data_IF_600327776315
#
_entry.id   IF_600327776315
#
_cell.length_a   1.000
_cell.length_b   1.000
_cell.length_c   1.000
_cell.angle_alpha   90.00
_cell.angle_beta   90.00
_cell.angle_gamma   90.00
#
_symmetry.space_group_name_H-M   'P 1'
#
loop_
_entity.id
_entity.type
_entity.pdbx_description
1 polymer ?
#
# COMPACT_ATOMS: atom_id res chain seq x y z
N UNK A 1 -0.01 -25.69 -11.66
CA UNK A 1 0.63 -25.94 -12.91
C UNK A 1 -0.35 -24.97 -13.84
N UNK A 2 0.96 -24.54 -14.54
CA UNK A 2 0.21 -23.29 -15.76
C UNK A 2 -0.95 -24.52 -16.87
N UNK A 3 -1.96 -24.41 -17.48
CA UNK A 3 -2.77 -24.82 -18.34
C UNK A 3 -2.89 -23.62 -19.84
N UNK A 4 -1.76 -23.03 -19.54
CA UNK A 4 -2.04 -22.24 -20.52
C UNK A 4 -0.73 -22.75 -21.82
N UNK A 5 -1.23 -21.86 -22.97
CA UNK A 5 -0.72 -22.38 -24.38
C UNK A 5 -0.24 -21.24 -25.35
N UNK A 6 0.90 -20.87 -25.81
CA UNK A 6 1.05 -19.84 -26.99
C UNK A 6 0.94 -18.40 -26.03
N UNK A 7 0.94 -17.97 -24.41
CA UNK A 7 0.84 -16.89 -23.52
C UNK A 7 1.77 -16.27 -23.24
N UNK A 8 1.47 -15.11 -23.67
CA UNK A 8 2.59 -13.64 -23.12
C UNK A 8 1.72 -13.10 -21.61
N UNK A 9 2.54 -13.58 -20.61
CA UNK A 9 2.10 -12.82 -19.19
C UNK A 9 2.58 -11.61 -19.20
N UNK A 10 2.23 -10.52 -18.53
CA UNK A 10 2.23 -9.11 -18.43
C UNK A 10 2.04 -9.15 -17.01
N UNK A 11 3.39 -8.87 -16.47
CA UNK A 11 3.46 -8.54 -15.00
C UNK A 11 3.60 -6.82 -14.53
N UNK A 12 2.97 -6.45 -13.98
CA UNK A 12 2.98 -4.93 -13.94
C UNK A 12 3.52 -4.60 -12.47
N UNK A 13 3.98 -3.92 -12.08
CA UNK A 13 4.53 -3.54 -10.63
C UNK A 13 5.29 -4.90 -10.54
N UNK A 14 5.99 -5.13 -11.14
CA UNK A 14 7.31 -6.16 -10.78
C UNK A 14 8.75 -5.75 -9.67
N UNK A 15 8.51 -4.07 -9.99
CA UNK A 15 9.84 -4.21 -8.88
C UNK A 15 9.48 -4.44 -7.46
N UNK A 16 8.04 -4.70 -6.51
CA UNK A 16 7.55 -5.41 -5.33
C UNK A 16 7.72 -6.80 -5.41
N UNK A 17 8.15 -7.73 -6.46
CA UNK A 17 7.86 -8.91 -6.64
C UNK A 17 9.33 -9.94 -5.65
N UNK A 18 8.90 -10.01 -4.48
CA UNK A 18 9.99 -10.89 -3.75
C UNK A 18 10.90 -12.08 -3.96
N UNK A 19 11.67 -12.61 -3.48
CA UNK A 19 12.31 -13.84 -4.10
C UNK A 19 12.98 -14.16 -2.30
N UNK A 20 12.14 -13.71 -1.18
CA UNK A 20 12.95 -13.99 -0.02
C UNK A 20 11.95 -14.79 0.62
N UNK A 21 11.69 -16.29 1.09
CA UNK A 21 10.97 -16.68 1.90
C UNK A 21 9.86 -15.86 2.95
N UNK A 22 8.99 -15.91 3.27
CA UNK A 22 8.18 -15.41 4.33
C UNK A 22 7.10 -16.36 4.96
N UNK A 23 8.19 -16.71 6.08
CA UNK A 23 7.38 -17.86 7.43
C UNK A 23 6.17 -17.76 6.94
N UNK A 24 5.20 -17.10 6.76
CA UNK A 24 3.03 -16.84 7.16
C UNK A 24 2.75 -16.95 5.28
N UNK A 25 3.42 -17.62 4.63
CA UNK A 25 2.55 -18.03 3.58
C UNK A 25 1.32 -18.97 3.27
N UNK A 26 0.19 -18.86 2.84
CA UNK A 26 -0.68 -19.90 2.39
C UNK A 26 -0.79 -20.28 1.30
N UNK A 27 0.09 -19.87 0.75
CA UNK A 27 0.33 -20.14 -0.86
C UNK A 27 2.00 -20.12 -0.97
N UNK A 28 2.10 -21.23 -2.25
CA UNK A 28 3.19 -21.24 -2.74
C UNK A 28 4.45 -21.78 -2.06
N UNK A 29 5.68 -21.30 -2.52
CA UNK A 29 7.26 -21.74 -1.47
C UNK A 29 7.49 -20.46 -0.67
N UNK A 30 6.68 -19.30 -0.75
CA UNK A 30 7.03 -18.45 -0.06
C UNK A 30 8.21 -17.13 -0.50
N UNK A 31 8.79 -17.91 -2.01
CA UNK A 31 9.39 -17.10 -2.89
C UNK A 31 8.61 -16.57 -3.57
N UNK A 32 8.27 -15.69 -4.00
CA UNK A 32 6.98 -15.15 -5.08
C UNK A 32 7.79 -15.12 -6.26
N UNK A 33 8.92 -14.92 -6.76
CA UNK A 33 10.04 -14.77 -8.11
C UNK A 33 9.71 -16.44 -8.64
N UNK A 34 10.13 -17.30 -7.57
CA UNK A 34 10.53 -18.56 -8.23
C UNK A 34 9.02 -19.13 -8.45
N UNK A 35 8.10 -18.94 -7.59
CA UNK A 35 6.68 -19.31 -7.90
C UNK A 35 6.50 -19.21 -9.08
N UNK A 36 6.20 -18.01 -9.26
CA UNK A 36 5.91 -17.27 -10.80
C UNK A 36 6.45 -17.63 -12.19
N UNK A 37 8.02 -17.66 -11.61
CA UNK A 37 8.75 -18.73 -12.75
C UNK A 37 8.09 -19.44 -13.04
N UNK A 38 8.37 -20.61 -12.50
CA UNK A 38 7.55 -21.56 -12.05
C UNK A 38 6.09 -22.08 -13.00
N UNK A 39 5.59 -21.49 -12.15
CA UNK A 39 3.98 -21.22 -12.62
C UNK A 39 4.36 -21.33 -14.60
N UNK A 40 5.16 -20.23 -14.57
CA UNK A 40 4.68 -19.65 -16.15
C UNK A 40 5.12 -20.68 -17.39
N UNK A 41 6.53 -20.98 -16.68
CA UNK A 41 7.36 -21.78 -17.35
C UNK A 41 6.89 -23.57 -17.56
N UNK A 42 5.98 -23.52 -16.60
CA UNK A 42 5.07 -24.94 -16.41
C UNK A 42 4.53 -25.19 -17.92
N UNK A 43 4.16 -23.86 -18.17
CA UNK A 43 3.08 -23.88 -19.72
C UNK A 43 3.55 -24.16 -21.17
N UNK A 44 2.87 -24.44 -22.01
CA UNK A 44 3.90 -24.59 -23.39
C UNK A 44 3.76 -23.59 -24.28
N UNK A 45 5.05 -23.26 -24.44
CA UNK A 45 5.24 -21.90 -25.16
C UNK A 45 4.59 -21.00 -24.52
N UNK A 46 4.79 -20.73 -23.10
CA UNK A 46 4.78 -19.45 -22.54
C UNK A 46 5.99 -18.79 -22.71
N UNK A 47 5.92 -17.35 -22.37
CA UNK A 47 6.67 -16.28 -21.87
C UNK A 47 6.29 -15.27 -21.11
N UNK A 48 7.11 -14.60 -20.22
CA UNK A 48 6.70 -12.91 -19.65
C UNK A 48 7.32 -11.82 -20.02
N UNK A 49 6.58 -10.80 -19.70
CA UNK A 49 7.20 -9.30 -19.55
C UNK A 49 6.91 -8.82 -17.97
N UNK A 50 8.38 -8.37 -17.51
CA UNK A 50 8.16 -8.01 -16.44
C UNK A 50 8.22 -6.14 -16.41
N UNK A 51 6.96 -5.53 -16.03
CA UNK A 51 6.98 -3.95 -16.26
C UNK A 51 7.29 -3.94 -14.29
N UNK A 52 8.22 -2.55 -14.20
CA UNK A 52 8.44 -1.94 -13.47
C UNK A 52 9.34 -0.96 -13.83
N UNK A 53 9.76 -0.23 -12.42
CA UNK A 53 10.60 1.04 -11.60
C UNK A 53 11.86 0.38 -11.29
N UNK A 54 12.61 0.34 -10.94
CA UNK A 54 13.86 0.01 -10.55
C UNK A 54 14.22 1.68 -8.98
N UNK A 55 13.99 2.88 -9.73
CA UNK A 55 14.04 3.61 -8.88
C UNK A 55 12.98 3.61 -7.99
N UNK A 56 11.87 3.18 -8.02
CA UNK A 56 10.64 2.86 -6.99
C UNK A 56 11.21 2.05 -5.62
N UNK A 57 10.31 1.82 -4.78
CA UNK A 57 10.58 0.88 -3.39
C UNK A 57 10.83 -0.32 -4.06
N UNK A 58 11.92 -1.16 -3.41
CA UNK A 58 11.90 -2.77 -3.99
C UNK A 58 11.29 -3.24 -2.91
N UNK A 59 11.16 -4.53 -3.07
CA UNK A 59 10.43 -4.98 -1.63
C UNK A 59 10.83 -5.32 -0.40
N UNK A 60 9.96 -5.48 0.31
CA UNK A 60 10.31 -4.58 1.93
C UNK A 60 11.48 -5.75 2.00
N UNK A 61 12.48 -5.21 3.16
CA UNK A 61 13.79 -6.09 3.52
C UNK A 61 14.54 -6.38 2.52
N UNK A 62 14.45 -5.77 1.13
CA UNK A 62 15.42 -6.26 0.29
C UNK A 62 16.21 -4.91 -0.47
N UNK A 63 17.23 -4.50 -0.60
CA UNK A 63 17.95 -3.02 -0.90
C UNK A 63 17.36 -2.84 -2.96
N UNK A 64 17.33 -4.23 -3.50
CA UNK A 64 16.72 -4.31 -5.22
C UNK A 64 15.72 -5.24 -5.05
N UNK A 65 14.92 -4.80 -6.47
CA UNK A 65 13.88 -5.87 -7.18
C UNK A 65 14.75 -6.83 -7.88
N UNK A 66 14.22 -8.18 -7.16
CA UNK A 66 15.48 -9.33 -8.15
C UNK A 66 14.66 -9.35 -9.19
N UNK A 67 13.05 -9.21 -9.37
CA UNK A 67 12.19 -9.49 -10.86
C UNK A 67 12.69 -8.73 -11.81
N UNK A 68 13.26 -7.15 -11.49
CA UNK A 68 14.03 -6.52 -12.38
C UNK A 68 15.67 -6.50 -12.52
N UNK A 69 16.00 -7.63 -12.29
CA UNK A 69 17.86 -7.63 -12.51
C UNK A 69 17.43 -8.62 -13.24
N UNK A 70 18.24 -8.72 -14.66
CA UNK A 70 17.96 -9.50 -15.85
C UNK A 70 19.21 -10.64 -15.44
N UNK A 71 20.31 -10.76 -14.64
CA UNK A 71 21.13 -11.46 -14.02
C UNK A 71 20.61 -12.31 -13.26
N UNK A 72 19.67 -11.94 -12.65
CA UNK A 72 18.66 -12.59 -11.65
C UNK A 72 18.15 -13.70 -12.35
N UNK A 73 17.08 -13.42 -13.36
CA UNK A 73 16.43 -13.85 -14.10
C UNK A 73 17.35 -14.80 -14.96
N UNK A 74 18.36 -14.69 -15.75
CA UNK A 74 19.06 -15.53 -16.33
C UNK A 74 19.64 -16.74 -15.47
N UNK A 75 19.94 -16.51 -14.44
CA UNK A 75 20.17 -17.66 -13.20
C UNK A 75 18.98 -19.04 -13.44
N UNK A 76 17.72 -18.62 -14.18
CA UNK A 76 17.16 -19.55 -14.51
C UNK A 76 16.89 -20.15 -15.72
N UNK A 77 18.01 -20.04 -16.38
CA UNK A 77 18.27 -20.40 -17.68
C UNK A 77 17.25 -19.82 -18.36
N UNK A 78 17.07 -18.75 -18.68
CA UNK A 78 15.75 -17.88 -19.02
C UNK A 78 16.82 -16.90 -19.99
N UNK A 79 16.49 -16.76 -21.28
CA UNK A 79 16.94 -15.67 -22.15
C UNK A 79 16.10 -14.56 -22.09
N UNK A 80 17.22 -13.44 -21.46
CA UNK A 80 16.28 -12.10 -21.15
C UNK A 80 16.87 -11.15 -22.07
N UNK A 81 15.82 -10.04 -22.62
CA UNK A 81 16.24 -8.86 -23.20
C UNK A 81 15.62 -7.77 -22.16
N UNK A 82 16.22 -6.40 -22.05
CA UNK A 82 15.79 -5.28 -21.27
C UNK A 82 15.43 -4.49 -22.21
N UNK A 83 14.82 -3.55 -22.30
CA UNK A 83 14.54 -2.10 -22.08
C UNK A 83 13.88 -1.13 -21.49
N UNK A 84 14.71 0.03 -21.66
CA UNK A 84 14.49 0.92 -20.96
C UNK A 84 13.88 2.29 -21.51
N UNK A 85 12.39 2.49 -21.03
CA UNK A 85 11.05 3.76 -21.80
C UNK A 85 11.91 4.70 -20.87
N UNK A 86 12.24 6.00 -21.25
CA UNK A 86 12.83 7.31 -20.97
C UNK A 86 11.45 8.12 -21.22
N UNK A 87 10.92 7.83 -21.89
CA UNK A 87 10.01 9.14 -22.50
C UNK A 87 8.58 9.37 -21.21
N UNK A 88 8.16 10.30 -20.34
CA UNK A 88 7.44 10.42 -19.16
C UNK A 88 6.18 11.37 -19.88
N UNK A 89 4.88 10.53 -20.32
CA UNK A 89 3.73 11.27 -20.77
C UNK A 89 2.97 11.63 -19.59
N UNK A 90 2.96 11.04 -18.28
CA UNK A 90 1.82 11.18 -17.29
C UNK A 90 2.01 13.22 -16.53
N UNK A 91 3.14 13.99 -17.25
CA UNK A 91 3.23 14.97 -16.75
C UNK A 91 3.85 15.96 -18.21
N UNK A 92 3.39 16.92 -18.07
CA UNK A 92 4.21 18.41 -18.81
C UNK A 92 5.39 18.63 -19.04
N UNK A 93 6.12 18.61 -19.55
CA UNK A 93 7.76 18.81 -19.36
C UNK A 93 7.76 19.94 -18.53
N UNK A 94 7.12 20.90 -17.73
CA UNK A 94 7.17 22.05 -17.36
C UNK A 94 6.65 22.10 -16.08
N UNK A 95 6.28 20.77 -15.70
CA UNK A 95 6.24 20.31 -13.81
C UNK A 95 7.11 20.16 -13.28
N UNK A 96 7.14 20.95 -12.24
CA UNK A 96 8.12 20.82 -10.89
C UNK A 96 8.16 19.20 -10.38
N UNK A 97 7.16 18.99 -10.45
CA UNK A 97 7.02 17.62 -9.93
C UNK A 97 7.78 16.35 -11.03
N UNK A 98 7.86 16.53 -11.94
CA UNK A 98 8.89 15.47 -13.01
C UNK A 98 10.28 16.22 -12.92
N UNK A 99 10.18 17.47 -13.13
CA UNK A 99 11.49 17.53 -12.58
C UNK A 99 12.40 17.28 -11.36
N UNK A 100 11.68 17.52 -10.32
CA UNK A 100 12.54 17.23 -9.21
C UNK A 100 12.34 15.62 -9.00
N UNK A 101 11.53 14.87 -9.46
CA UNK A 101 11.09 13.45 -9.49
C UNK A 101 12.71 12.97 -9.97
N UNK A 102 12.75 13.88 -11.35
CA UNK A 102 13.84 13.24 -12.48
C UNK A 102 15.56 13.33 -11.69
N UNK A 103 15.82 14.32 -10.85
CA UNK A 103 16.83 14.53 -9.86
C UNK A 103 17.12 13.57 -8.89
N UNK A 104 15.69 13.06 -8.37
CA UNK A 104 15.80 11.95 -7.73
C UNK A 104 15.90 10.82 -8.08
N UNK A 105 15.31 10.53 -9.17
CA UNK A 105 16.01 9.83 -9.77
C UNK A 105 17.62 9.25 -10.70
N UNK A 106 17.88 10.63 -10.95
CA UNK A 106 19.17 10.58 -11.16
C UNK A 106 20.40 10.27 -10.48
N UNK A 107 19.83 10.83 -8.84
CA UNK A 107 20.87 10.80 -7.27
C UNK A 107 20.93 9.30 -7.18
N UNK A 108 19.78 8.12 -7.52
CA UNK A 108 19.51 6.86 -7.27
C UNK A 108 20.59 6.10 -8.53
N UNK A 109 19.94 6.43 -9.56
CA UNK A 109 21.06 5.96 -10.30
C UNK A 109 22.01 5.76 -10.49
N UNK A 110 23.17 7.04 -10.04
CA UNK A 110 24.33 7.34 -9.96
C UNK A 110 24.66 6.83 -7.89
N UNK A 111 24.26 6.21 -7.47
CA UNK A 111 23.95 6.19 -6.10
C UNK A 111 24.66 7.53 -5.16
N UNK A 112 24.42 8.72 -5.85
CA UNK A 112 24.36 9.81 -5.25
C UNK A 112 23.62 10.05 -4.14
N UNK A 113 24.55 10.13 -2.81
CA UNK A 113 22.94 10.26 -1.78
C UNK A 113 23.72 11.26 -1.31
N UNK A 114 24.37 12.08 -1.59
CA UNK A 114 24.10 13.67 -1.06
C UNK A 114 22.66 14.33 -1.23
N UNK A 115 22.34 15.44 -0.35
CA UNK A 115 21.39 15.57 -0.04
C UNK A 115 21.20 16.15 -1.68
N UNK A 116 19.85 15.59 -2.38
CA UNK A 116 19.23 16.91 -3.32
C UNK A 116 18.42 18.31 -2.82
N UNK A 117 18.43 19.04 -3.75
CA UNK A 117 17.63 20.43 -3.84
C UNK A 117 16.27 20.55 -4.15
N UNK A 118 15.56 20.05 -3.64
CA UNK A 118 13.92 20.80 -4.21
C UNK A 118 14.04 21.99 -4.96
N UNK A 119 13.76 21.86 -6.08
CA UNK A 119 13.10 23.28 -6.59
C UNK A 119 11.78 23.57 -6.77
N UNK A 120 11.34 24.56 -5.72
CA UNK A 120 9.68 24.66 -5.50
C UNK A 120 9.45 26.19 -6.11
N UNK A 121 10.00 26.57 -6.96
CA UNK A 121 9.91 27.90 -7.86
C UNK A 121 8.69 27.16 -8.72
N UNK A 122 8.18 26.32 -8.83
CA UNK A 122 7.20 25.66 -9.82
C UNK A 122 5.63 25.89 -8.68
N UNK A 123 4.35 25.75 -10.07
CA UNK A 123 3.06 26.24 -9.00
C UNK A 123 2.76 24.89 -8.79
N UNK A 124 3.64 23.34 -9.30
CA UNK A 124 2.37 22.29 -8.68
C UNK A 124 3.31 21.87 -8.17
N UNK A 125 4.47 22.87 -7.04
CA UNK A 125 5.03 22.06 -5.58
C UNK A 125 4.59 23.19 -4.70
N UNK A 126 4.70 22.69 -3.61
CA UNK A 126 4.55 24.13 -2.04
C UNK A 126 5.22 23.35 -1.25
N UNK A 127 6.26 23.76 -0.36
CA UNK A 127 7.14 23.68 0.85
C UNK A 127 5.71 24.49 1.80
N UNK A 128 5.52 23.27 3.00
CA UNK A 128 4.01 23.21 3.49
C UNK A 128 5.02 23.16 5.08
N UNK A 129 4.55 24.46 6.22
CA UNK A 129 4.59 24.21 7.54
C UNK A 129 3.89 23.29 8.40
N UNK A 130 4.37 23.26 9.12
CA UNK A 130 3.23 22.30 10.30
C UNK A 130 1.74 23.27 10.67
N UNK A 131 2.25 24.44 10.49
CA UNK A 131 0.59 25.33 11.11
C UNK A 131 -0.09 25.96 9.67
N UNK A 132 0.34 25.12 8.27
CA UNK A 132 -0.35 26.27 7.42
C UNK A 132 -1.34 23.98 7.10
N UNK A 133 -0.46 23.43 7.36
CA UNK A 133 -1.03 22.04 6.92
C UNK A 133 -2.83 21.86 6.80
N UNK A 134 -2.97 22.14 8.43
CA UNK A 134 -4.81 21.88 8.22
C UNK A 134 -5.27 22.56 7.09
N UNK A 135 -5.13 24.06 7.15
CA UNK A 135 -6.32 24.69 5.82
C UNK A 135 -5.56 24.20 4.84
N UNK A 136 -4.08 23.45 4.28
CA UNK A 136 -4.17 23.27 2.80
C UNK A 136 -4.37 21.96 2.74
N UNK A 137 -5.07 20.76 3.37
CA UNK A 137 -5.89 19.73 3.68
C UNK A 137 -7.04 20.31 3.17
N UNK A 138 -7.71 21.35 4.47
CA UNK A 138 -8.67 21.18 3.83
C UNK A 138 -9.58 22.08 2.24
N UNK A 139 -8.04 23.02 1.83
CA UNK A 139 -8.26 23.26 0.61
C UNK A 139 -8.65 22.43 -0.35
N UNK A 140 -7.56 21.03 -0.23
CA UNK A 140 -7.53 20.41 -1.02
C UNK A 140 -8.62 19.64 -0.83
N UNK A 141 -9.27 18.69 -0.24
CA UNK A 141 -10.87 18.74 0.28
C UNK A 141 -11.60 19.14 -0.70
N UNK A 142 -11.31 20.41 -0.26
CA UNK A 142 -12.32 20.95 -1.51
C UNK A 142 -12.26 21.10 -2.81
N UNK A 143 -11.24 21.33 -3.25
CA UNK A 143 -10.96 21.58 -4.73
C UNK A 143 -11.05 20.25 -5.43
N UNK A 144 -10.39 18.79 -5.11
CA UNK A 144 -10.07 17.68 -5.50
C UNK A 144 -11.31 16.56 -4.95
N UNK A 145 -11.67 16.53 -3.90
CA UNK A 145 -12.11 15.81 -2.63
C UNK A 145 -11.23 14.75 -2.14
N UNK A 146 -11.45 13.90 -1.20
CA UNK A 146 -11.08 13.33 -0.47
C UNK A 146 -10.28 12.05 -0.93
N UNK A 147 -10.79 11.21 -1.86
CA UNK A 147 -10.54 10.22 -2.92
C UNK A 147 -9.42 10.61 -3.63
N UNK A 148 -9.11 11.73 -3.94
CA UNK A 148 -8.01 12.61 -4.60
C UNK A 148 -6.74 13.08 -4.23
N UNK A 149 -6.76 13.25 -2.39
CA UNK A 149 -5.88 13.66 -1.51
C UNK A 149 -5.41 12.59 -0.80
N UNK A 150 -4.73 12.66 -0.75
CA UNK A 150 -3.55 11.48 0.23
C UNK A 150 -2.30 12.11 0.80
N UNK A 151 -1.93 11.72 2.19
CA UNK A 151 -0.81 11.90 2.98
C UNK A 151 0.21 10.73 2.72
N UNK A 152 1.38 10.84 2.57
CA UNK A 152 2.82 9.87 2.54
C UNK A 152 3.37 9.77 3.37
N UNK A 153 3.68 8.80 4.12
CA UNK A 153 4.60 8.76 5.25
C UNK A 153 5.71 8.44 4.90
N UNK A 154 6.85 7.94 5.84
CA UNK A 154 7.68 6.81 5.79
C UNK A 154 7.36 5.31 6.93
N UNK A 155 6.48 5.67 8.26
CA UNK A 155 5.86 4.40 9.03
C UNK A 155 5.25 4.72 9.44
N UNK A 156 4.28 3.37 9.44
CA UNK A 156 2.94 3.07 9.54
C UNK A 156 2.38 4.29 11.30
N UNK A 157 3.44 4.62 12.13
CA UNK A 157 2.94 5.12 13.40
C UNK A 157 2.57 6.24 12.73
N UNK A 158 3.14 7.09 12.38
CA UNK A 158 2.90 8.79 11.44
C UNK A 158 1.88 8.48 10.51
N UNK A 159 1.49 7.36 9.65
CA UNK A 159 0.27 7.38 9.02
C UNK A 159 -1.17 7.32 10.03
N UNK A 160 -0.80 6.58 10.81
CA UNK A 160 -1.63 6.50 11.85
C UNK A 160 -2.07 8.10 12.94
N UNK A 161 -1.29 8.26 13.19
CA UNK A 161 -1.05 9.97 13.45
C UNK A 161 -1.81 10.81 12.87
N UNK A 162 -1.86 10.56 11.54
CA UNK A 162 -2.31 11.68 10.30
C UNK A 162 -3.42 11.37 10.12
N UNK A 163 -3.73 9.80 10.20
CA UNK A 163 -5.18 9.45 9.91
C UNK A 163 -5.79 10.12 11.26
N UNK A 164 -5.68 9.65 12.23
CA UNK A 164 -6.18 10.27 13.71
C UNK A 164 -6.26 11.99 13.86
N UNK A 165 -5.46 12.47 13.24
CA UNK A 165 -5.17 14.24 13.26
C UNK A 165 -6.66 14.73 12.63
N UNK A 166 -6.32 13.97 11.08
CA UNK A 166 -7.36 14.80 10.02
C UNK A 166 -8.87 14.39 10.09
N UNK A 167 -9.23 13.38 11.08
CA UNK A 167 -10.56 12.50 11.65
C UNK A 167 -10.70 13.87 12.30
N UNK A 168 -10.29 14.19 13.48
CA UNK A 168 -10.35 15.08 14.48
C UNK A 168 -10.60 16.50 14.01
N UNK A 169 -9.71 17.07 13.59
CA UNK A 169 -9.31 18.37 12.81
C UNK A 169 -9.52 19.00 12.24
N UNK A 170 -9.35 18.20 10.97
CA UNK A 170 -10.09 18.06 9.31
C UNK A 170 -11.57 18.03 9.34
N UNK A 171 -11.86 16.83 9.48
CA UNK A 171 -13.39 16.01 9.03
C UNK A 171 -14.37 16.58 10.35
N UNK A 172 -13.64 16.82 11.82
CA UNK A 172 -14.36 16.86 12.97
C UNK A 172 -15.29 15.56 13.27
N UNK A 173 -15.10 14.46 13.02
CA UNK A 173 -15.34 12.83 13.38
C UNK A 173 -15.21 12.98 14.70
N UNK A 174 -16.22 12.20 15.67
CA UNK A 174 -15.08 12.11 17.10
C UNK A 174 -15.72 10.64 17.16
N UNK A 175 -16.81 9.99 15.91
CA UNK A 175 -17.48 8.77 16.09
C UNK A 175 -16.17 7.78 16.01
N UNK A 176 -15.41 6.42 16.63
CA UNK A 176 -14.92 5.50 16.14
C UNK A 176 -14.71 5.30 14.72
N UNK A 177 -16.17 5.33 14.02
CA UNK A 177 -16.61 5.07 12.79
C UNK A 177 -17.42 6.03 12.18
N UNK A 178 -17.09 6.53 11.33
CA UNK A 178 -18.33 7.23 10.44
C UNK A 178 -18.70 7.08 9.11
N UNK A 179 -19.85 7.33 8.20
CA UNK A 179 -20.50 7.39 7.43
C UNK A 179 -19.08 8.57 6.73
N UNK A 180 -18.83 8.10 4.79
CA UNK A 180 -17.74 9.29 4.47
C UNK A 180 -16.53 8.68 5.04
N UNK A 181 -16.33 7.78 5.94
CA UNK A 181 -14.76 7.50 6.04
C UNK A 181 -13.95 6.42 5.24
N UNK A 182 -12.67 6.85 4.63
CA UNK A 182 -11.64 6.08 3.98
C UNK A 182 -11.30 4.74 4.99
N UNK A 183 -11.14 3.51 4.38
CA UNK A 183 -10.25 2.74 4.92
C UNK A 183 -9.76 2.12 3.90
N UNK A 184 -8.18 1.96 4.12
CA UNK A 184 -7.16 0.80 3.43
C UNK A 184 -7.92 -0.59 3.60
N UNK A 185 -7.40 -1.52 2.99
CA UNK A 185 -7.70 -3.41 3.35
C UNK A 185 -6.42 -3.13 3.64
N UNK A 186 -5.85 -4.33 4.68
CA UNK A 186 -4.40 -4.17 4.85
C UNK A 186 -4.13 -6.18 4.99
N UNK A 187 -4.92 -6.93 4.21
CA UNK A 187 -5.15 -8.38 4.29
C UNK A 187 -6.05 -8.49 3.11
N UNK A 188 -5.51 -9.45 1.57
CA UNK A 188 -6.41 -10.09 0.97
C UNK A 188 -7.61 -10.76 1.84
N UNK A 189 -9.00 -10.72 1.32
CA UNK A 189 -10.27 -11.14 1.98
C UNK A 189 -10.77 -12.37 0.94
N UNK A 190 -11.33 -13.37 0.71
CA UNK A 190 -11.67 -14.43 -0.29
C UNK A 190 -12.86 -14.81 0.63
N UNK A 191 -13.61 -14.35 1.70
CA UNK A 191 -14.63 -14.25 2.56
C UNK A 191 -15.80 -13.54 2.21
N UNK A 192 -15.61 -12.11 1.97
CA UNK A 192 -16.51 -11.64 1.70
C UNK A 192 -16.90 -11.01 0.76
N UNK A 193 -15.61 -11.40 -0.34
CA UNK A 193 -15.84 -11.51 -1.65
C UNK A 193 -16.97 -12.29 -2.53
N UNK A 194 -17.43 -13.63 -1.82
CA UNK A 194 -17.63 -14.98 -2.67
C UNK A 194 -19.63 -14.42 -2.89
N UNK A 195 -20.23 -13.48 -2.42
CA UNK A 195 -21.44 -13.39 -2.59
C UNK A 195 -21.56 -12.09 -3.83
N UNK A 196 -20.62 -11.41 -4.08
CA UNK A 196 -20.39 -10.87 -5.61
C UNK A 196 -19.67 -11.50 -6.76
N UNK A 197 -20.35 -11.51 -7.84
CA UNK A 197 -20.18 -12.45 -9.18
C UNK A 197 -18.69 -12.01 -9.81
N UNK A 198 -18.85 -10.59 -9.87
CA UNK A 198 -17.11 -9.32 -10.14
C UNK A 198 -16.16 -9.25 -9.13
N UNK A 199 -15.87 -9.94 -8.26
CA UNK A 199 -15.18 -10.16 -7.43
C UNK A 199 -14.73 -11.14 -6.79
N UNK A 200 -13.62 -11.26 -6.85
CA UNK A 200 -12.40 -12.24 -7.18
C UNK A 200 -12.35 -12.61 -5.44
N UNK A 201 -11.68 -11.43 -4.84
CA UNK A 201 -11.26 -11.36 -3.91
C UNK A 201 -11.21 -9.66 -3.29
N UNK A 202 -11.35 -9.41 -1.88
CA UNK A 202 -10.92 -7.85 -1.62
C UNK A 202 -9.44 -7.45 -1.13
N UNK A 203 -8.73 -6.82 -1.93
CA UNK A 203 -7.33 -7.33 -1.88
C UNK A 203 -6.63 -6.68 -0.91
N UNK A 204 -5.25 -6.70 -0.06
CA UNK A 204 -4.26 -5.47 0.50
C UNK A 204 -4.31 -4.65 -0.28
N UNK A 205 -4.63 -3.18 -0.06
CA UNK A 205 -4.38 -1.75 -0.53
C UNK A 205 -5.41 -1.46 -1.33
N UNK A 206 -6.70 -1.80 -1.20
CA UNK A 206 -7.79 -1.83 -2.09
C UNK A 206 -8.21 -0.45 -0.81
N UNK A 207 -8.60 0.62 -1.34
CA UNK A 207 -9.21 1.54 -0.24
C UNK A 207 -10.81 1.53 -0.89
N UNK A 208 -11.47 1.84 0.60
CA UNK A 208 -13.02 1.68 0.56
C UNK A 208 -13.41 3.30 1.16
N UNK A 209 -14.83 3.09 0.58
CA UNK A 209 -15.50 4.32 1.57
C UNK A 209 -16.48 3.75 2.29
N UNK A 210 -16.83 4.21 3.37
CA UNK A 210 -17.81 3.61 4.16
C UNK A 210 -19.37 4.64 3.81
N UNK A 211 -20.06 3.48 3.69
CA UNK A 211 -21.06 4.18 2.89
C UNK A 211 -21.91 4.02 4.82
N UNK A 212 -22.37 3.05 5.08
CA UNK A 212 -23.07 3.25 6.24
C UNK A 212 -22.23 1.81 7.60
N UNK A 213 -22.17 2.83 8.28
CA UNK A 213 -22.06 1.90 9.70
C UNK A 213 -22.72 1.19 10.62
N UNK A 214 -23.06 -0.25 10.51
CA UNK A 214 -24.20 -0.92 11.35
C UNK A 214 -24.28 -1.40 12.63
N UNK A 215 -24.46 -3.05 13.01
CA UNK A 215 -24.03 -3.11 14.07
C UNK A 215 -22.70 -2.75 14.24
N UNK A 216 -22.15 -2.33 15.90
CA UNK A 216 -21.15 -3.37 16.70
C UNK A 216 -21.21 -4.16 17.30
N UNK A 217 -19.59 -5.19 17.37
CA UNK A 217 -19.61 -6.31 18.27
C UNK A 217 -19.01 -6.98 18.98
N UNK A 218 -18.94 -7.20 19.79
CA UNK A 218 -17.77 -7.79 20.97
C UNK A 218 -17.91 -9.18 20.86
N UNK A 219 -16.69 -9.39 20.45
CA UNK A 219 -16.37 -11.52 20.13
C UNK A 219 -15.27 -11.90 20.36
N UNK A 220 -14.66 -12.96 21.13
CA UNK A 220 -13.43 -13.04 21.20
C UNK A 220 -12.48 -12.27 22.09
N UNK A 221 -12.67 -11.13 22.56
CA UNK A 221 -12.37 -10.33 23.48
C UNK A 221 -11.53 -9.70 22.14
N UNK A 222 -12.38 -9.33 21.13
CA UNK A 222 -12.13 -8.50 20.09
C UNK A 222 -13.62 -7.64 19.71
N UNK A 223 -13.01 -6.14 19.15
CA UNK A 223 -14.36 -5.39 18.43
C UNK A 223 -14.18 -5.44 17.34
N UNK A 224 -15.77 -5.23 16.82
CA UNK A 224 -16.03 -5.64 15.40
C UNK A 224 -17.37 -4.65 15.21
N UNK A 225 -17.23 -4.06 13.73
CA UNK A 225 -18.66 -3.67 13.17
C UNK A 225 -18.40 -4.30 11.98
N UNK A 226 -20.30 -4.57 11.34
CA UNK A 226 -20.30 -4.66 10.31
C UNK A 226 -20.92 -2.95 9.67
N UNK A 227 -19.99 -3.36 8.30
CA UNK A 227 -20.22 -1.93 7.50
C UNK A 227 -20.56 -2.39 6.19
N UNK A 228 -21.69 -1.02 5.33
CA UNK A 228 -21.42 -1.14 4.20
C UNK A 228 -20.72 0.02 4.05
N UNK A 229 -19.46 -1.10 2.37
CA UNK A 229 -18.85 0.36 2.24
C UNK A 229 -18.66 0.37 0.40
N UNK A 230 -17.94 1.25 -0.32
CA UNK A 230 -17.94 1.46 -1.05
C UNK A 230 -16.53 0.89 -1.82
N UNK A 231 -15.88 -0.12 -2.80
CA UNK A 231 -14.61 0.04 -3.35
C UNK A 231 -14.33 1.07 -4.42
N UNK A 232 -13.22 1.80 -4.05
CA UNK A 232 -13.07 3.02 -4.83
C UNK A 232 -12.98 2.76 -6.40
N UNK A 233 -11.81 1.38 -6.70
CA UNK A 233 -11.28 0.99 -7.80
C UNK A 233 -12.11 0.37 -8.49
N UNK A 234 -13.27 -0.86 -8.14
CA UNK A 234 -14.38 -1.64 -8.62
C UNK A 234 -15.68 -0.65 -8.47
N UNK A 235 -15.94 0.66 -8.37
CA UNK A 235 -17.24 1.17 -7.75
C UNK A 235 -18.20 0.33 -7.72
N UNK A 236 -17.96 -0.75 -6.47
CA UNK A 236 -18.65 -1.53 -6.07
C UNK A 236 -18.70 -1.24 -4.88
N UNK A 237 -20.32 -1.88 -4.49
CA UNK A 237 -20.88 -2.05 -2.49
C UNK A 237 -20.87 -2.87 -2.03
N UNK A 238 -19.81 -3.12 -1.20
CA UNK A 238 -19.74 -4.48 -0.55
C UNK A 238 -20.19 -4.16 0.89
N UNK A 239 -21.11 -5.47 1.73
CA UNK A 239 -21.18 -5.08 3.14
C UNK A 239 -20.26 -6.53 3.60
N UNK A 240 -19.88 -6.51 4.98
CA UNK A 240 -18.51 -7.04 5.34
C UNK A 240 -18.24 -6.61 6.83
N UNK A 241 -18.02 -7.20 7.66
CA UNK A 241 -18.16 -7.16 8.75
C UNK A 241 -16.02 -6.31 9.25
N UNK A 242 -15.78 -5.69 10.06
CA UNK A 242 -14.54 -5.36 10.07
C UNK A 242 -13.87 -5.63 11.24
N UNK A 243 -13.01 -5.51 11.23
CA UNK A 243 -11.95 -5.42 13.24
C UNK A 243 -11.81 -4.35 13.10
N UNK A 244 -12.46 -3.56 14.07
CA UNK A 244 -12.26 -2.48 14.51
C UNK A 244 -10.49 -1.93 15.59
N UNK A 245 -10.26 -3.23 16.13
CA UNK A 245 -9.12 -3.20 16.79
C UNK A 245 -7.96 -2.87 15.79
N UNK A 246 -7.91 -3.44 14.71
CA UNK A 246 -7.17 -3.01 13.65
C UNK A 246 -6.74 -2.08 13.53
N UNK A 247 -8.01 -1.00 13.41
CA UNK A 247 -7.55 0.64 13.35
C UNK A 247 -6.16 1.11 13.84
N UNK A 248 -6.29 0.15 15.14
CA UNK A 248 -5.28 1.21 16.32
C UNK A 248 -4.07 -0.01 16.53
N UNK A 249 -4.00 -0.64 15.52
CA UNK A 249 -2.85 -2.13 15.69
C UNK A 249 -1.91 -1.18 14.70
N UNK A 250 -0.60 -0.55 15.58
CA UNK A 250 0.25 -0.20 14.99
C UNK A 250 1.83 -0.66 14.08
N UNK A 251 1.77 -2.32 14.63
CA UNK A 251 2.54 -3.55 14.19
C UNK A 251 1.66 -4.80 13.45
N UNK A 252 2.82 -5.51 12.85
CA UNK A 252 2.51 -6.28 12.46
C UNK A 252 2.00 -7.59 13.77
N UNK A 253 3.12 -7.70 14.52
CA UNK A 253 2.98 -8.08 16.28
C UNK A 253 1.55 -7.88 17.01
N UNK A 254 1.23 -7.15 16.51
CA UNK A 254 -0.53 -6.53 16.94
C UNK A 254 -1.75 -7.20 16.46
N UNK A 255 -1.55 -7.20 15.13
CA UNK A 255 -2.32 -7.56 14.27
C UNK A 255 -2.13 -9.17 14.69
N UNK A 256 -1.04 -9.99 14.83
CA UNK A 256 -1.13 -11.35 15.04
C UNK A 256 -1.59 -11.93 16.29
N UNK A 257 -1.22 -11.06 17.77
CA UNK A 257 -1.71 -11.02 19.01
C UNK A 257 -3.49 -11.20 18.82
N UNK A 258 -4.20 -9.95 18.09
CA UNK A 258 -5.41 -9.72 17.81
C UNK A 258 -5.63 -11.23 17.13
N UNK A 259 -5.26 -11.84 15.76
CA UNK A 259 -5.68 -12.91 15.27
C UNK A 259 -5.35 -14.22 16.29
N UNK A 260 -4.52 -14.09 17.21
CA UNK A 260 -4.45 -15.46 18.31
C UNK A 260 -5.47 -15.30 19.19
N UNK A 261 -5.90 -14.06 19.59
CA UNK A 261 -7.30 -13.90 20.27
C UNK A 261 -8.30 -14.60 19.80
N UNK A 262 -8.84 -13.87 19.13
CA UNK A 262 -10.07 -14.48 17.91
C UNK A 262 -9.57 -16.15 17.63
N UNK A 263 -8.51 -16.53 17.44
CA UNK A 263 -8.69 -18.22 17.53
C UNK A 263 -8.41 -19.19 19.11
N UNK A 264 -8.06 -18.48 19.85
CA UNK A 264 -8.26 -19.03 21.28
C UNK A 264 -9.15 -18.90 21.63
N UNK A 265 -10.41 -17.70 21.37
CA UNK A 265 -11.93 -17.30 21.81
C UNK A 265 -12.68 -18.83 21.01
N UNK A 266 -12.09 -18.57 20.05
CA UNK A 266 -13.40 -19.65 18.99
C UNK A 266 -12.92 -21.08 19.58
N UNK A 267 -11.47 -21.68 19.97
CA UNK A 267 -11.46 -22.94 20.92
C UNK A 267 -12.14 -22.76 21.99
N UNK A 268 -12.66 -22.04 22.32
CA UNK A 268 -13.26 -22.03 23.85
C UNK A 268 -14.93 -22.04 23.39
N UNK A 269 -15.91 -22.13 22.29
CA UNK A 269 -16.82 -22.29 22.15
C UNK A 269 -16.69 -23.98 21.99
N UNK A 270 -15.94 -24.95 21.66
CA UNK A 270 -15.84 -25.71 21.72
C UNK A 270 -16.10 -26.86 22.76
N UNK A 271 -17.13 -27.32 23.39
CA UNK A 271 -17.13 -28.38 24.57
C UNK A 271 -16.56 -29.35 24.60
N UNK A 272 -16.30 -30.01 23.57
CA UNK A 272 -15.40 -31.51 23.63
C UNK A 272 -14.15 -31.28 22.32
N UNK A 273 -12.76 -31.58 22.86
CA UNK A 273 -11.86 -31.79 21.72
C UNK A 273 -12.19 -31.68 20.23
N UNK A 274 -11.77 -30.48 19.35
CA UNK A 274 -11.84 -30.67 18.07
C UNK A 274 -10.71 -31.09 17.35
N UNK A 275 -10.57 -32.09 16.38
CA UNK A 275 -9.50 -32.24 15.61
C UNK A 275 -9.08 -30.58 15.01
N UNK A 276 -7.72 -30.59 14.52
CA UNK A 276 -7.29 -29.18 14.22
C UNK A 276 -7.67 -29.32 12.60
N UNK A 277 -8.32 -30.24 11.92
CA UNK A 277 -8.87 -30.24 10.53
C UNK A 277 -10.21 -29.36 10.64
N UNK A 278 -10.68 -30.07 11.49
CA UNK A 278 -11.89 -29.36 11.63
C UNK A 278 -12.22 -27.93 11.95
N UNK A 279 -11.59 -27.76 13.35
CA UNK A 279 -11.29 -26.24 13.75
C UNK A 279 -10.83 -25.28 12.64
N UNK A 280 -9.66 -25.82 11.85
CA UNK A 280 -9.54 -24.87 10.60
C UNK A 280 -10.81 -24.82 9.56
N UNK A 281 -11.03 -25.91 9.27
CA UNK A 281 -12.88 -25.54 8.69
C UNK A 281 -13.71 -24.65 9.02
N UNK A 282 -13.58 -24.81 10.11
CA UNK A 282 -14.77 -23.67 10.82
C UNK A 282 -14.30 -22.67 11.19
N UNK A 283 -12.95 -22.09 11.32
CA UNK A 283 -12.31 -21.16 11.01
C UNK A 283 -12.79 -20.38 9.71
N UNK A 284 -12.23 -21.08 8.63
CA UNK A 284 -12.65 -20.40 7.55
C UNK A 284 -13.91 -20.31 7.06
N UNK A 285 -15.11 -20.38 8.10
CA UNK A 285 -16.26 -20.28 7.59
C UNK A 285 -16.60 -19.22 8.68
N UNK A 286 -15.91 -19.04 9.66
CA UNK A 286 -16.44 -17.51 10.62
C UNK A 286 -16.33 -16.62 10.29
N UNK A 287 -17.83 -15.38 10.73
CA UNK A 287 -17.27 -14.21 9.73
C UNK A 287 -16.42 -13.49 11.04
N UNK A 288 -16.16 -13.39 12.26
CA UNK A 288 -14.91 -12.53 12.92
C UNK A 288 -13.92 -12.85 12.63
N UNK A 289 -13.58 -14.33 12.07
CA UNK A 289 -11.91 -14.79 11.86
C UNK A 289 -11.98 -14.37 10.74
N UNK A 290 -12.82 -13.76 9.87
CA UNK A 290 -12.38 -13.38 7.96
C UNK A 290 -13.11 -11.99 8.36
N UNK A 291 -12.53 -11.19 9.28
CA UNK A 291 -13.51 -9.94 9.50
C UNK A 291 -12.27 -9.08 8.37
N UNK A 292 -12.66 -8.49 8.09
CA UNK A 292 -11.74 -7.17 7.33
C UNK A 292 -10.78 -6.26 8.47
N UNK A 293 -9.38 -6.80 7.91
CA UNK A 293 -8.48 -6.02 8.75
C UNK A 293 -7.97 -4.40 7.90
N UNK A 294 -8.51 -3.48 8.40
CA UNK A 294 -8.45 -2.29 7.97
C UNK A 294 -7.58 -1.44 8.86
N UNK A 295 -7.43 0.09 8.21
CA UNK A 295 -6.63 1.02 8.73
C UNK A 295 -8.23 2.06 7.93
N UNK A 296 -7.40 3.32 8.78
CA UNK A 296 -7.72 5.02 7.84
C UNK A 296 -7.04 5.13 6.41
N UNK A 297 -7.68 5.52 5.50
CA UNK A 297 -6.72 6.03 4.30
C UNK A 297 -6.85 7.53 4.27
N UNK A 298 -6.37 8.13 4.65
CA UNK A 298 -6.51 9.71 4.53
C UNK A 298 -4.79 9.83 4.77
N UNK A 299 -4.36 8.89 5.37
CA UNK A 299 -2.21 9.06 5.21
C UNK A 299 -2.07 7.52 5.64
N UNK A 300 -1.25 7.18 4.48
CA UNK A 300 -0.63 5.72 4.22
C UNK A 300 0.90 5.45 4.26
N UNK A 301 1.32 4.81 4.12
CA UNK A 301 2.86 4.62 3.53
C UNK A 301 3.45 4.75 2.16
N UNK A 302 4.60 4.92 1.67
CA UNK A 302 4.93 4.83 0.36
C UNK A 302 5.19 3.80 -0.38
N UNK A 303 5.10 2.47 0.40
CA UNK A 303 5.04 1.13 0.16
C UNK A 303 3.68 0.89 -0.17
N UNK A 304 2.67 1.55 0.44
CA UNK A 304 0.87 1.54 0.62
C UNK A 304 0.43 2.39 -0.63
N UNK A 305 1.28 3.25 -0.99
CA UNK A 305 1.18 3.99 -2.22
C UNK A 305 1.65 3.75 -3.55
N UNK A 306 2.22 2.81 -3.07
CA UNK A 306 2.85 1.96 -4.89
C UNK A 306 1.71 1.92 -6.01
N UNK A 307 1.59 1.95 -7.25
CA UNK A 307 0.59 1.61 -8.25
C UNK A 307 -0.40 2.43 -8.04
N UNK A 308 -0.62 3.27 -6.60
CA UNK A 308 -1.59 4.22 -6.62
C UNK A 308 -1.20 5.63 -7.28
N UNK A 309 -1.93 6.97 -7.51
CA UNK A 309 -1.78 8.42 -8.02
C UNK A 309 -3.22 9.14 -7.68
N UNK A 310 -2.66 10.53 -7.40
CA UNK A 310 -3.48 10.96 -6.68
C UNK A 310 -3.65 12.67 -7.10
N UNK A 311 -4.32 13.48 -7.32
CA UNK A 311 -4.53 14.80 -7.68
C UNK A 311 -3.61 15.52 -6.43
N UNK A 312 -3.87 15.74 -5.55
CA UNK A 312 -2.86 16.03 -4.25
C UNK A 312 -2.44 15.48 -3.20
N UNK A 313 -0.68 15.21 -3.43
CA UNK A 313 0.21 14.40 -2.70
C UNK A 313 0.73 15.38 -1.68
N UNK A 314 0.66 15.37 -0.21
CA UNK A 314 1.18 15.75 0.85
C UNK A 314 2.53 15.00 1.18
N UNK A 315 3.69 15.33 1.10
CA UNK A 315 4.68 14.24 1.57
C UNK A 315 5.22 14.49 2.91
N UNK A 316 5.10 13.69 3.99
CA UNK A 316 5.57 14.18 5.63
C UNK A 316 7.12 13.64 5.30
N UNK A 317 7.78 14.39 5.63
CA UNK A 317 9.20 13.85 5.55
C UNK A 317 9.40 12.85 7.30
N UNK A 318 9.26 13.94 8.04
CA UNK A 318 9.22 13.03 9.19
C UNK A 318 10.83 13.70 10.13
N UNK A 319 11.28 13.13 10.84
CA UNK A 319 12.58 12.98 11.34
C UNK A 319 13.46 12.70 10.76
N UNK A 320 14.57 13.47 9.74
CA UNK A 320 15.49 13.28 8.76
C UNK A 320 17.15 14.21 9.40
N UNK A 321 17.76 13.21 9.63
CA UNK A 321 19.55 13.80 9.47
C UNK A 321 19.80 13.64 8.37
N UNK A 322 20.63 14.68 7.85
CA UNK A 322 21.53 14.09 6.59
C UNK A 322 22.44 12.99 6.53
N UNK A 323 22.64 12.00 7.87
CA UNK A 323 23.66 10.63 7.94
C UNK A 323 22.43 10.12 7.70
N UNK A 324 21.00 10.01 7.84
CA UNK A 324 19.92 8.89 7.40
C UNK A 324 19.39 8.72 5.78
N UNK A 325 19.95 9.80 5.00
CA UNK A 325 19.88 9.84 3.80
C UNK A 325 20.52 8.40 3.22
N UNK A 326 19.87 7.70 2.99
CA UNK A 326 20.35 6.53 2.11
C UNK A 326 19.61 6.52 0.14
N UNK A 327 19.98 5.37 -0.18
CA UNK A 327 19.39 4.94 -1.55
C UNK A 327 17.84 4.41 -1.51
N UNK A 328 17.84 3.72 -0.23
CA UNK A 328 15.88 3.54 0.04
C UNK A 328 15.51 4.66 0.42
N UNK A 329 15.94 5.91 1.19
CA UNK A 329 15.02 6.94 1.33
C UNK A 329 14.95 7.88 0.20
N UNK A 330 15.51 7.80 -0.66
CA UNK A 330 15.73 8.27 -2.33
C UNK A 330 14.79 7.37 -2.98
N UNK A 331 14.40 6.38 -2.83
CA UNK A 331 13.69 5.13 -3.45
C UNK A 331 12.53 5.48 -3.14
N UNK A 332 11.90 5.42 -1.77
CA UNK A 332 10.59 6.04 -1.05
C UNK A 332 10.64 7.44 -1.71
N UNK A 333 11.34 8.74 -1.17
CA UNK A 333 10.87 9.91 -1.52
C UNK A 333 10.76 9.85 -3.40
N UNK A 334 11.08 8.80 -4.47
CA UNK A 334 11.14 8.94 -5.31
C UNK A 334 9.73 8.17 -5.82
N UNK A 335 9.08 7.28 -4.80
CA UNK A 335 8.25 6.83 -5.26
C UNK A 335 6.92 7.64 -4.63
N UNK A 336 7.14 8.25 -3.83
CA UNK A 336 6.13 9.19 -3.04
C UNK A 336 5.71 10.51 -4.19
N UNK A 337 7.01 10.89 -4.46
CA UNK A 337 6.57 12.21 -5.60
C UNK A 337 5.44 11.82 -6.65
N UNK A 338 6.36 10.58 -7.43
CA UNK A 338 5.67 10.41 -8.38
C UNK A 338 4.56 10.06 -8.15
N UNK A 339 3.64 9.91 -7.07
CA UNK A 339 1.85 9.44 -7.02
C UNK A 339 1.58 10.76 -7.08
N UNK A 340 1.77 12.32 -7.11
CA UNK A 340 1.26 13.19 -7.45
C UNK A 340 0.84 13.30 -8.93
N UNK A 341 -0.16 14.05 -9.19
CA UNK A 341 -0.78 13.97 -10.79
C UNK A 341 -0.63 15.37 -11.18
N UNK A 342 -1.21 16.51 -9.68
CA UNK A 342 -1.35 17.84 -10.44
C UNK A 342 -0.61 18.89 -9.19
N UNK A 343 -0.45 18.44 -8.00
CA UNK A 343 0.22 19.42 -6.77
C UNK A 343 0.73 18.05 -5.66
N UNK A 344 1.84 18.38 -5.52
CA UNK A 344 3.20 18.49 -4.16
C UNK A 344 3.25 19.06 -3.38
N UNK A 345 2.83 18.44 -2.39
CA UNK A 345 3.06 19.34 -0.82
C UNK A 345 4.04 19.05 -0.02
N UNK A 346 5.11 19.30 0.10
CA UNK A 346 6.35 18.87 1.17
C UNK A 346 6.28 19.36 2.74
N UNK A 347 5.62 18.73 2.74
CA UNK A 347 5.52 18.76 4.26
C UNK A 347 6.52 18.60 5.37
N UNK A 348 7.02 19.85 6.75
CA UNK A 348 8.02 19.55 7.57
C UNK A 348 9.43 19.06 7.08
N UNK A 349 9.90 18.81 5.32
CA UNK A 349 11.20 18.75 4.78
C UNK A 349 12.40 19.84 5.68
N UNK A 350 13.20 19.33 5.96
CA UNK A 350 14.66 19.80 6.76
C UNK A 350 14.81 20.70 5.38
N UNK A 351 15.44 21.96 6.04
CA UNK A 351 15.68 23.23 5.24
C UNK A 351 17.43 22.91 4.39
N UNK A 352 17.99 21.80 4.70
CA UNK A 352 18.54 21.20 3.96
C UNK A 352 18.62 20.94 2.47
N UNK A 353 17.09 20.35 2.30
CA UNK A 353 16.40 20.02 1.42
C UNK A 353 16.10 21.44 0.08
N UNK A 354 16.42 22.57 0.48
CA UNK A 354 16.17 23.71 -0.12
C UNK A 354 17.48 24.72 -0.22
N UNK A 355 17.41 25.49 -1.14
CA UNK A 355 18.53 26.12 -1.29
C UNK A 355 18.63 27.34 -0.85
N UNK A 356 18.30 27.60 0.51
CA UNK A 356 18.08 29.07 1.85
C UNK A 356 19.16 28.49 2.19
#
# INVERSE_FOLDING_TARGET
YNKCKNTVFIIDEASMISNTATDNTKFGSGKLLDDLIEYIYTGDNCCMILLGDIAQLPPIFQHNSPALNADIIKHYGLDTETFNLTEVLRQSSESGILYNATMIRNAINNNDISPIHFDVDFKDITKVSGEELIDLINSSYSNVGQENTIILTYSNKRATLYNRGIRNQVLMKESELSNGDFLMITKNNYFWSKPYENLDFIANGDIAEIIRVGHFHEMYGARFADITMRLIDYDMEVTARILIDSLYADTASAIEELNTKILNGMLEDYEVPVSKQQFWKDAQQNEYYNALQVKFAYAITGHKAQGGAWQHVFIDQGYLTREMITKEYYQWLYTAVTRATEKLYLVNFSNFFFNE
#
